data_IF_097841239051
#
_entry.id   IF_097841239051
#
_cell.length_a   1.000
_cell.length_b   1.000
_cell.length_c   1.000
_cell.angle_alpha   90.00
_cell.angle_beta   90.00
_cell.angle_gamma   90.00
#
_symmetry.space_group_name_H-M   'P 1'
#
loop_
_entity.id
_entity.type
_entity.pdbx_description
1 polymer ?
#
# COMPACT_ATOMS: atom_id res chain seq x y z
N UNK A 1 8.24 28.72 -68.42
CA UNK A 1 8.30 29.69 -68.04
C UNK A 1 7.65 29.52 -66.90
N UNK A 2 7.94 28.82 -65.53
CA UNK A 2 7.45 28.50 -64.15
C UNK A 2 5.83 27.72 -64.51
N UNK A 3 6.23 26.66 -63.48
CA UNK A 3 5.29 25.70 -62.60
C UNK A 3 6.21 25.19 -61.69
N UNK A 4 5.99 26.15 -60.39
CA UNK A 4 6.91 26.00 -59.46
C UNK A 4 6.45 24.28 -58.67
N UNK A 5 7.32 23.35 -57.92
CA UNK A 5 7.01 22.73 -57.25
C UNK A 5 7.02 22.95 -55.77
N UNK A 6 5.78 22.98 -55.14
CA UNK A 6 5.87 22.83 -53.55
C UNK A 6 5.67 21.48 -53.27
N UNK A 7 6.86 20.96 -52.45
CA UNK A 7 6.52 19.58 -51.54
C UNK A 7 5.92 19.95 -50.62
N UNK A 8 5.00 19.41 -50.18
CA UNK A 8 4.03 18.41 -48.57
C UNK A 8 5.15 18.41 -47.86
N UNK A 9 6.09 18.86 -46.91
CA UNK A 9 6.47 18.47 -45.68
C UNK A 9 5.37 17.82 -44.96
N UNK A 10 4.88 16.57 -44.79
CA UNK A 10 3.95 16.17 -43.79
C UNK A 10 4.85 16.15 -42.57
N UNK A 11 5.16 16.82 -41.53
CA UNK A 11 6.02 16.91 -40.04
C UNK A 11 4.50 15.84 -39.38
N UNK A 12 4.88 14.90 -39.73
CA UNK A 12 4.31 13.83 -38.65
C UNK A 12 4.66 14.59 -37.12
N UNK A 13 3.82 15.01 -36.39
CA UNK A 13 3.81 15.12 -34.77
C UNK A 13 3.42 13.73 -34.00
N UNK A 14 4.92 13.50 -33.74
CA UNK A 14 5.61 12.33 -33.14
C UNK A 14 5.13 13.02 -31.69
N UNK A 15 3.79 12.59 -31.44
CA UNK A 15 3.42 12.79 -29.71
C UNK A 15 4.15 11.77 -29.54
N UNK A 16 5.18 12.43 -28.24
CA UNK A 16 5.93 11.50 -27.57
C UNK A 16 4.79 10.43 -26.89
N UNK A 17 4.82 8.94 -26.92
CA UNK A 17 3.60 8.85 -25.93
C UNK A 17 3.59 9.00 -25.12
N UNK A 18 2.78 9.31 -23.96
CA UNK A 18 2.00 9.00 -22.69
C UNK A 18 2.36 7.92 -22.67
N UNK A 19 3.95 7.83 -22.19
CA UNK A 19 3.58 6.37 -21.41
C UNK A 19 2.62 6.71 -20.63
N UNK A 20 1.72 5.63 -20.68
CA UNK A 20 0.74 5.01 -19.92
C UNK A 20 1.60 4.00 -18.52
N UNK A 21 1.87 5.29 -17.73
CA UNK A 21 2.33 4.35 -16.47
C UNK A 21 0.90 3.99 -15.74
N UNK A 22 0.67 2.53 -16.30
CA UNK A 22 -0.03 1.78 -15.70
C UNK A 22 -0.31 2.34 -14.19
N UNK A 23 -1.64 2.99 -13.86
CA UNK A 23 -2.00 3.33 -12.92
C UNK A 23 -2.05 2.66 -11.53
N UNK A 24 -0.70 2.09 -11.54
CA UNK A 24 -0.49 0.58 -10.22
C UNK A 24 -1.21 1.12 -8.74
N UNK A 25 -2.69 1.63 -9.10
CA UNK A 25 -3.09 1.65 -7.94
C UNK A 25 -3.54 0.35 -7.42
N UNK A 26 -3.13 0.15 -5.84
CA UNK A 26 -3.25 -1.03 -5.08
C UNK A 26 -3.99 -1.08 -3.67
N UNK A 27 -4.85 -1.95 -3.43
CA UNK A 27 -5.98 -2.07 -2.65
C UNK A 27 -5.92 -3.26 -1.61
N UNK A 28 -6.35 -2.43 -0.25
CA UNK A 28 -6.78 -3.73 0.63
C UNK A 28 -8.28 -3.62 0.58
N UNK A 29 -8.68 -4.91 0.47
CA UNK A 29 -10.34 -5.21 0.50
C UNK A 29 -10.62 -5.91 1.90
N UNK A 30 -10.78 -5.41 3.12
CA UNK A 30 -11.41 -5.85 4.30
C UNK A 30 -12.70 -6.70 4.09
N UNK A 31 -13.14 -7.91 4.57
CA UNK A 31 -13.76 -9.32 3.98
C UNK A 31 -14.75 -9.10 5.78
N UNK A 32 -14.04 -9.03 6.54
CA UNK A 32 -14.29 -8.64 8.51
C UNK A 32 -13.84 -8.02 8.98
N UNK A 33 -14.20 -7.13 10.04
CA UNK A 33 -15.27 -7.05 10.47
C UNK A 33 -16.41 -6.55 9.50
N UNK A 34 -17.69 -6.55 9.40
CA UNK A 34 -18.76 -6.09 8.36
C UNK A 34 -18.41 -4.03 8.88
N UNK A 35 -17.99 -3.85 10.09
CA UNK A 35 -17.42 -2.39 10.47
C UNK A 35 -16.08 -1.69 9.79
N UNK A 36 -15.54 -2.14 9.31
CA UNK A 36 -14.35 -2.10 8.24
C UNK A 36 -14.42 -3.14 6.76
N UNK A 37 -15.22 -3.39 6.65
CA UNK A 37 -15.42 -4.10 5.18
C UNK A 37 -15.58 -3.28 4.40
N UNK A 38 -14.28 -2.81 3.67
CA UNK A 38 -14.74 -1.79 2.58
C UNK A 38 -12.99 -2.17 2.05
N UNK A 39 -12.62 -1.33 1.04
CA UNK A 39 -11.71 -1.16 -0.16
C UNK A 39 -10.55 0.23 0.60
N UNK A 40 -9.71 -0.38 0.63
CA UNK A 40 -8.78 0.83 1.15
C UNK A 40 -7.74 1.11 -0.27
N UNK A 41 -7.33 2.03 -0.21
CA UNK A 41 -6.14 2.29 -1.17
C UNK A 41 -5.40 2.87 -0.60
N UNK A 42 -3.94 1.74 -1.06
CA UNK A 42 -2.61 1.95 -0.54
C UNK A 42 -1.31 1.97 -1.32
N UNK A 43 -0.37 2.78 -1.23
CA UNK A 43 0.41 3.26 -1.44
C UNK A 43 1.79 2.56 -1.32
N UNK A 44 2.64 1.43 -2.55
CA UNK A 44 3.60 0.49 -2.08
C UNK A 44 4.94 1.87 -1.68
N UNK A 45 5.55 0.96 -0.94
CA UNK A 45 7.21 1.44 -1.02
C UNK A 45 7.68 1.45 -1.46
N UNK A 46 8.83 2.96 -1.89
CA UNK A 46 9.80 2.72 -2.76
C UNK A 46 11.09 1.67 -2.84
N UNK A 47 11.52 1.02 -1.64
CA UNK A 47 11.87 -0.52 -0.77
C UNK A 47 10.92 -1.19 -1.09
N UNK A 48 11.99 -2.65 -0.86
CA UNK A 48 11.55 -4.02 -0.93
C UNK A 48 11.87 -4.88 -1.67
N UNK A 49 10.48 -5.72 -1.82
CA UNK A 49 10.90 -6.60 -2.96
C UNK A 49 10.42 -6.08 -4.36
N UNK A 50 10.57 -6.49 -5.43
CA UNK A 50 10.12 -6.16 -6.86
C UNK A 50 8.70 -6.21 -7.10
N UNK A 51 7.98 -5.45 -8.35
CA UNK A 51 7.17 -4.64 -8.37
C UNK A 51 6.05 -6.56 -8.49
N UNK A 52 6.50 -7.80 -9.20
CA UNK A 52 5.74 -8.76 -9.02
C UNK A 52 5.32 -9.49 -7.47
N UNK A 53 5.77 -9.37 -6.82
CA UNK A 53 5.58 -9.31 -5.06
C UNK A 53 4.11 -9.27 -4.68
N UNK A 54 3.70 -7.54 -5.69
CA UNK A 54 2.98 -7.09 -5.59
C UNK A 54 1.52 -7.70 -6.00
N UNK A 55 1.90 -8.29 -7.02
CA UNK A 55 1.23 -9.31 -8.03
C UNK A 55 0.36 -10.53 -7.64
N UNK A 56 0.93 -10.83 -6.50
CA UNK A 56 0.40 -12.31 -6.00
C UNK A 56 -0.25 -11.27 -4.37
N UNK A 57 -1.86 -11.81 -4.93
CA UNK A 57 -2.90 -11.51 -4.05
C UNK A 57 -2.85 -12.58 -2.77
N UNK A 58 -2.66 -12.03 -1.49
CA UNK A 58 -2.81 -12.57 -0.42
C UNK A 58 -4.33 -13.53 0.12
N UNK A 59 -5.36 -13.69 0.36
CA UNK A 59 -6.81 -13.90 0.24
C UNK A 59 -7.23 -14.55 1.84
N UNK A 60 -7.95 -13.83 1.95
CA UNK A 60 -8.02 -14.41 3.56
C UNK A 60 -7.38 -14.39 5.04
N UNK A 61 -6.25 -13.25 4.65
CA UNK A 61 -5.32 -13.04 5.44
C UNK A 61 -5.77 -12.15 6.80
N UNK A 62 -5.31 -12.56 8.04
CA UNK A 62 -5.46 -11.94 9.36
C UNK A 62 -4.75 -10.41 9.19
N UNK A 63 -4.88 -9.48 9.58
CA UNK A 63 -4.55 -8.52 9.59
C UNK A 63 -4.50 -8.69 11.46
N UNK A 64 -2.80 -8.08 12.11
CA UNK A 64 -2.69 -7.91 13.11
C UNK A 64 -1.90 -6.26 13.78
N UNK A 65 -2.36 -5.60 14.43
CA UNK A 65 -1.62 -4.37 15.02
C UNK A 65 -0.54 -4.95 15.70
N UNK A 66 0.64 -4.15 15.42
CA UNK A 66 1.94 -3.95 16.33
C UNK A 66 1.78 -2.45 16.88
N UNK A 67 2.23 -2.68 18.02
CA UNK A 67 2.31 -0.72 19.30
C UNK A 67 3.25 -0.22 18.47
N UNK A 68 4.01 1.07 18.61
CA UNK A 68 4.55 1.72 18.35
C UNK A 68 5.92 1.62 19.05
N UNK A 69 5.63 0.75 19.87
CA UNK A 69 7.42 0.68 20.40
C UNK A 69 7.81 -0.70 19.83
N UNK A 70 6.70 -1.62 19.97
CA UNK A 70 6.89 -3.57 19.19
C UNK A 70 7.51 -2.80 17.38
N UNK A 71 6.96 -1.92 16.88
CA UNK A 71 7.49 -1.35 15.55
C UNK A 71 8.33 -0.85 15.78
N UNK A 72 9.17 -0.04 16.14
CA UNK A 72 10.58 0.30 16.61
C UNK A 72 11.66 -0.49 17.42
N UNK A 73 11.23 -1.55 18.46
CA UNK A 73 12.40 -2.17 18.71
C UNK A 73 12.10 -3.46 18.53
N UNK A 74 11.15 -4.07 17.76
CA UNK A 74 10.82 -5.57 17.43
C UNK A 74 9.65 -6.26 17.38
N UNK A 75 8.84 -6.56 16.75
CA UNK A 75 7.54 -7.70 17.03
C UNK A 75 7.56 -8.90 17.99
N UNK A 76 6.99 -8.38 19.02
CA UNK A 76 7.26 -9.80 19.93
C UNK A 76 6.78 -11.41 19.39
N UNK A 77 5.72 -11.27 19.12
CA UNK A 77 4.64 -12.67 18.49
C UNK A 77 5.34 -12.44 16.80
N UNK A 78 5.00 -13.81 16.64
CA UNK A 78 5.17 -14.22 15.73
C UNK A 78 4.26 -13.76 14.35
N UNK A 79 4.74 -13.39 12.87
CA UNK A 79 3.83 -12.72 11.98
C UNK A 79 3.63 -13.71 11.15
N UNK A 80 4.24 -15.02 11.04
CA UNK A 80 3.73 -16.00 10.30
C UNK A 80 2.72 -16.34 9.26
N UNK A 81 2.38 -16.57 8.36
CA UNK A 81 0.91 -15.86 7.44
C UNK A 81 0.03 -14.92 7.91
N UNK A 82 0.75 -13.36 8.38
CA UNK A 82 -0.53 -12.65 8.87
C UNK A 82 0.13 -11.64 8.75
N UNK A 83 -0.77 -10.25 7.66
CA UNK A 83 0.00 -9.06 7.55
C UNK A 83 -0.25 -8.05 8.86
N UNK A 84 0.94 -7.27 9.32
CA UNK A 84 0.92 -6.43 10.12
C UNK A 84 0.81 -4.43 9.62
N UNK A 85 -0.52 -4.22 10.63
CA UNK A 85 -0.31 -2.52 10.61
C UNK A 85 0.30 -2.16 11.51
N UNK A 86 1.50 -1.13 11.03
CA UNK A 86 2.11 -0.77 12.02
C UNK A 86 2.28 1.02 11.90
N UNK A 87 1.98 1.91 13.69
CA UNK A 87 1.76 3.53 13.21
C UNK A 87 3.03 3.73 13.12
N UNK A 88 3.52 4.97 12.42
CA UNK A 88 4.18 5.78 12.24
C UNK A 88 5.06 6.25 13.07
N UNK A 89 5.80 6.93 13.21
CA UNK A 89 7.03 7.17 14.41
C UNK A 89 7.81 6.49 15.28
N UNK A 90 8.95 7.01 15.90
CA UNK A 90 10.20 7.10 16.65
C UNK A 90 11.11 6.85 15.39
N UNK A 91 11.09 5.36 14.69
CA UNK A 91 12.08 4.93 13.42
C UNK A 91 11.77 5.08 12.35
N UNK A 92 12.35 4.75 11.57
CA UNK A 92 12.50 4.52 9.37
C UNK A 92 11.57 3.81 9.46
N UNK A 93 10.75 4.00 7.87
CA UNK A 93 10.05 3.24 7.70
C UNK A 93 10.68 1.59 7.05
N UNK A 94 12.28 2.06 7.10
CA UNK A 94 12.95 0.59 6.47
C UNK A 94 13.09 -0.13 8.31
N UNK A 95 12.85 0.64 9.60
CA UNK A 95 13.20 -0.20 10.60
C UNK A 95 12.18 -1.29 10.73
N UNK A 96 10.65 -0.36 10.70
CA UNK A 96 9.52 -0.92 10.80
C UNK A 96 9.61 -2.33 9.86
N UNK A 97 9.42 -1.97 8.57
CA UNK A 97 9.47 -3.22 7.73
C UNK A 97 10.51 -3.84 7.85
N UNK A 98 11.30 -3.96 8.66
CA UNK A 98 13.06 -4.78 8.55
C UNK A 98 11.87 -5.82 10.41
N UNK A 99 11.84 -5.11 10.79
CA UNK A 99 11.46 -5.40 12.23
C UNK A 99 9.77 -6.44 11.59
N UNK A 100 9.00 -6.10 10.74
CA UNK A 100 7.79 -7.32 10.16
C UNK A 100 9.03 -8.27 9.02
N UNK A 101 9.67 -8.28 8.86
CA UNK A 101 10.98 -9.53 7.85
C UNK A 101 10.77 -10.21 8.68
N UNK A 102 11.82 -9.45 10.30
CA UNK A 102 11.90 -10.59 11.05
C UNK A 102 11.06 -11.03 12.01
N UNK A 103 9.90 -10.55 11.80
CA UNK A 103 8.89 -11.52 12.19
C UNK A 103 8.02 -12.50 10.99
N UNK A 104 8.67 -12.68 10.28
CA UNK A 104 7.79 -13.20 9.02
C UNK A 104 6.61 -12.86 8.68
N UNK A 105 6.42 -11.73 8.81
CA UNK A 105 5.01 -10.89 8.48
C UNK A 105 5.40 -11.49 6.72
N UNK A 106 3.82 -11.75 6.25
CA UNK A 106 3.63 -11.78 4.85
C UNK A 106 3.68 -10.23 3.97
N UNK A 107 3.19 -9.12 5.00
CA UNK A 107 2.81 -7.99 4.57
C UNK A 107 3.48 -6.79 5.73
N UNK A 108 3.82 -5.72 5.12
CA UNK A 108 3.42 -4.47 6.36
C UNK A 108 2.86 -3.36 5.59
N UNK A 109 2.03 -3.03 6.39
CA UNK A 109 1.07 -1.89 6.29
C UNK A 109 1.33 -0.65 7.29
N UNK A 110 1.70 0.57 7.10
CA UNK A 110 2.08 2.04 7.40
C UNK A 110 1.06 2.52 7.45
N UNK A 111 0.55 2.86 9.13
CA UNK A 111 -0.82 4.44 8.65
C UNK A 111 0.02 5.11 9.82
N UNK A 112 -0.40 6.41 9.62
CA UNK A 112 -0.53 7.36 10.72
C UNK A 112 -1.24 6.31 12.43
N UNK A 113 -0.56 6.97 13.76
CA UNK A 113 -1.53 6.33 15.08
C UNK A 113 -2.72 6.79 15.32
N UNK A 114 -2.62 8.22 14.75
CA UNK A 114 -4.09 8.97 15.31
C UNK A 114 -4.43 9.90 14.22
N UNK A 115 -4.45 9.44 13.33
CA UNK A 115 -5.34 10.74 12.24
C UNK A 115 -6.47 10.52 11.45
N UNK A 116 -7.30 11.22 11.16
CA UNK A 116 -8.28 12.07 10.62
C UNK A 116 -7.54 11.94 8.81
N UNK A 117 -6.43 11.92 8.31
CA UNK A 117 -5.83 13.05 7.46
C UNK A 117 -6.22 11.62 6.35
N UNK A 118 -6.47 11.91 4.65
CA UNK A 118 -6.57 11.63 3.99
C UNK A 118 -5.35 11.23 2.73
N UNK A 119 -4.26 12.41 3.27
CA UNK A 119 -3.06 12.43 3.09
C UNK A 119 -2.06 10.70 3.15
N UNK A 120 -1.87 10.30 1.75
CA UNK A 120 -1.28 9.03 1.32
C UNK A 120 0.95 9.69 1.63
N UNK A 121 1.03 9.25 2.49
CA UNK A 121 2.57 9.73 2.08
C UNK A 121 3.52 8.04 1.25
N UNK A 122 4.31 8.35 0.71
CA UNK A 122 5.16 8.14 0.00
C UNK A 122 6.65 7.39 0.87
N UNK A 123 6.49 6.42 0.75
CA UNK A 123 7.48 5.29 1.78
C UNK A 123 9.00 5.16 0.85
N UNK A 124 9.59 6.08 1.45
CA UNK A 124 11.21 5.94 0.56
C UNK A 124 12.19 5.60 1.51
N UNK A 125 13.70 4.70 1.12
CA UNK A 125 14.61 4.04 1.72
C UNK A 125 15.33 5.08 2.41
N UNK A 126 15.51 6.33 1.98
CA UNK A 126 16.65 7.26 2.26
C UNK A 126 18.19 7.01 2.22
N UNK A 127 18.84 7.18 3.28
CA UNK A 127 20.28 6.70 2.85
C UNK A 127 20.68 5.32 3.23
N UNK A 128 19.54 4.07 3.65
CA UNK A 128 19.45 2.91 4.06
C UNK A 128 20.24 2.14 3.05
N UNK A 129 21.20 1.20 3.05
CA UNK A 129 21.56 0.28 2.41
C UNK A 129 20.93 -1.14 2.91
N UNK A 130 20.31 -1.31 3.63
CA UNK A 130 19.16 -2.53 4.08
C UNK A 130 18.91 -3.67 2.67
N UNK A 131 18.82 -4.77 2.27
CA UNK A 131 17.60 -5.15 1.73
C UNK A 131 16.85 -5.95 2.79
N UNK A 132 15.44 -5.58 2.25
CA UNK A 132 14.05 -5.74 2.39
C UNK A 132 13.34 -6.52 1.67
N UNK A 133 12.74 -7.45 1.95
CA UNK A 133 12.06 -8.66 1.05
C UNK A 133 10.59 -8.83 1.21
N UNK A 134 10.10 -8.27 2.65
CA UNK A 134 8.68 -8.12 2.73
C UNK A 134 7.79 -7.10 2.03
N UNK A 135 6.57 -7.26 1.75
CA UNK A 135 6.38 -6.25 0.89
C UNK A 135 5.92 -5.34 1.55
N UNK A 136 5.52 -4.06 1.50
CA UNK A 136 5.11 -2.97 2.50
C UNK A 136 4.15 -2.14 1.80
N UNK A 137 2.87 -1.60 1.99
CA UNK A 137 2.59 -0.08 1.85
C UNK A 137 2.40 1.14 2.65
N UNK A 138 1.46 1.79 2.36
CA UNK A 138 1.10 2.75 3.18
C UNK A 138 -0.29 2.82 3.11
N UNK A 139 -0.91 2.77 4.36
CA UNK A 139 -2.76 3.59 4.22
C UNK A 139 -2.96 4.45 4.61
N UNK A 140 -3.66 5.62 4.26
CA UNK A 140 -3.72 7.24 4.67
C UNK A 140 -4.39 6.92 6.23
N UNK A 141 -3.94 7.94 7.28
CA UNK A 141 -4.38 8.03 8.57
C UNK A 141 -5.98 7.55 8.87
N UNK A 142 -6.82 8.56 8.07
CA UNK A 142 -7.90 8.16 7.93
C UNK A 142 -8.77 7.16 8.21
N UNK A 143 -7.98 5.88 7.40
CA UNK A 143 -8.31 4.48 7.28
C UNK A 143 -7.76 3.69 8.15
N UNK A 144 -6.33 4.18 8.00
CA UNK A 144 -5.25 3.12 8.72
C UNK A 144 -5.46 3.10 10.30
N UNK A 145 -5.39 4.72 10.75
CA UNK A 145 -5.67 4.69 12.22
C UNK A 145 -6.37 3.87 12.65
N UNK A 146 -7.94 4.07 12.10
CA UNK A 146 -8.80 3.35 12.55
C UNK A 146 -9.19 1.75 12.63
N UNK A 147 -8.46 1.31 11.55
CA UNK A 147 -8.11 -0.38 11.49
C UNK A 147 -7.12 -0.57 12.32
N UNK A 148 -6.61 0.03 12.62
CA UNK A 148 -5.16 -0.14 13.98
C UNK A 148 -5.61 -0.24 15.32
N UNK A 149 -6.73 1.00 15.69
CA UNK A 149 -7.56 0.81 16.80
C UNK A 149 -8.44 -0.13 16.82
N UNK A 150 -9.20 -0.38 16.01
CA UNK A 150 -10.20 -1.79 16.07
C UNK A 150 -9.10 -3.03 16.56
N UNK A 151 -8.16 -3.11 15.89
CA UNK A 151 -7.44 -4.77 16.09
C UNK A 151 -7.16 -3.86 17.69
N UNK A 152 -6.09 -3.24 17.61
CA UNK A 152 -5.92 -2.70 19.39
C UNK A 152 -7.16 -3.16 20.12
N UNK A 153 -8.33 -2.95 19.91
CA UNK A 153 -9.17 -2.44 21.20
C UNK A 153 -10.46 -4.00 21.18
N UNK A 154 -10.55 -4.26 19.83
CA UNK A 154 -11.50 -5.79 19.85
C UNK A 154 -10.90 -6.48 19.86
N UNK A 155 -11.23 -8.12 19.86
CA UNK A 155 -10.45 -9.24 20.01
C UNK A 155 -11.31 -9.96 18.64
N UNK A 156 -12.16 -9.11 17.83
CA UNK A 156 -12.20 -9.77 16.60
C UNK A 156 -11.78 -9.68 15.04
N UNK A 157 -11.37 -10.83 14.33
CA UNK A 157 -10.15 -10.79 13.64
C UNK A 157 -10.43 -9.89 12.56
N UNK A 158 -9.59 -8.95 12.32
CA UNK A 158 -9.61 -8.66 10.59
C UNK A 158 -9.14 -9.74 9.33
N UNK A 159 -10.18 -9.61 8.60
CA UNK A 159 -9.82 -10.51 7.63
C UNK A 159 -9.73 -9.74 6.25
N UNK A 160 -8.63 -9.79 5.92
CA UNK A 160 -8.62 -9.13 4.55
C UNK A 160 -8.08 -10.20 2.89
N UNK A 161 -8.54 -8.92 1.74
CA UNK A 161 -7.64 -9.61 0.64
C UNK A 161 -6.31 -8.66 0.39
N UNK A 162 -5.15 -8.42 -0.10
CA UNK A 162 -4.54 -8.17 -0.27
C UNK A 162 -3.06 -8.17 -1.28
N UNK A 163 -2.10 -7.54 -1.84
CA UNK A 163 -3.15 -6.36 -2.65
C UNK A 163 -3.73 -6.54 -3.54
N UNK A 164 -4.71 -6.23 -3.94
CA UNK A 164 -5.38 -6.18 -5.12
C UNK A 164 -5.21 -4.73 -5.92
N UNK A 165 -5.00 -5.19 -7.88
CA UNK A 165 -4.73 -4.51 -8.52
C UNK A 165 -5.99 -3.64 -8.81
N UNK A 166 -6.23 -2.45 -8.59
CA UNK A 166 -7.25 -1.52 -9.57
C UNK A 166 -8.09 -2.08 -10.54
N UNK A 167 -7.03 -2.94 -11.55
CA UNK A 167 -7.61 -3.09 -12.99
C UNK A 167 -8.59 -4.33 -12.91
N UNK A 168 -8.37 -4.94 -11.72
CA UNK A 168 -9.72 -6.39 -11.15
C UNK A 168 -10.89 -5.70 -11.13
N UNK A 169 -11.46 -5.92 -12.37
CA UNK A 169 -13.04 -5.56 -12.59
C UNK A 169 -14.26 -5.91 -11.92
N UNK A 170 -13.80 -6.81 -10.92
CA UNK A 170 -14.87 -7.47 -9.62
C UNK A 170 -14.85 -6.38 -8.94
N UNK A 171 -14.51 -5.55 -8.53
CA UNK A 171 -13.75 -4.85 -7.21
C UNK A 171 -15.60 -3.90 -7.49
N UNK A 172 -16.58 -4.29 -7.00
CA UNK A 172 -17.34 -2.90 -6.83
C UNK A 172 -16.92 -2.27 -5.47
N UNK A 173 -16.38 -0.85 -5.24
CA UNK A 173 -15.26 -0.41 -4.64
C UNK A 173 -16.45 0.48 -3.38
N UNK A 174 -16.69 -0.77 -2.42
CA UNK A 174 -17.44 -0.22 -1.05
C UNK A 174 -16.36 0.68 -0.90
N UNK A 175 -16.37 1.85 -1.36
CA UNK A 175 -15.35 3.02 -0.58
C UNK A 175 -15.97 3.63 0.77
N UNK A 176 -14.95 3.27 2.16
CA UNK A 176 -15.04 4.02 3.27
C UNK A 176 -15.67 5.17 3.13
N UNK A 177 -17.14 5.11 4.26
CA UNK A 177 -17.80 6.65 4.66
C UNK A 177 -16.82 7.71 5.04
N UNK A 178 -16.05 7.86 5.83
CA UNK A 178 -14.71 8.20 6.23
C UNK A 178 -13.80 8.80 5.06
N UNK A 179 -13.61 8.51 4.02
CA UNK A 179 -12.56 9.04 2.97
C UNK A 179 -12.91 10.68 2.67
N UNK A 180 -12.29 11.05 2.43
CA UNK A 180 -13.13 12.44 1.61
C UNK A 180 -12.59 11.96 0.01
N UNK A 181 -13.95 12.09 -1.06
CA UNK A 181 -13.92 11.92 -2.70
C UNK A 181 -14.04 13.23 -3.21
#
# INVERSE_FOLDING_TARGET
AMIALSLLLLVGLFVPGTTEQDEFALFVRVLSPATLAYTYEIIPAMFGPDRASYQHVLRNVRLEAASLSESCNGLEEDMTGKVVIMPRGECSFMDKVAHAEAANALFALITEANSSSTTTISMSRGDDTRTIHTPSAYIAGSSGSRMHRYLTMSNEPVLADLPINGTDIGILYEKAPWEIW
#
